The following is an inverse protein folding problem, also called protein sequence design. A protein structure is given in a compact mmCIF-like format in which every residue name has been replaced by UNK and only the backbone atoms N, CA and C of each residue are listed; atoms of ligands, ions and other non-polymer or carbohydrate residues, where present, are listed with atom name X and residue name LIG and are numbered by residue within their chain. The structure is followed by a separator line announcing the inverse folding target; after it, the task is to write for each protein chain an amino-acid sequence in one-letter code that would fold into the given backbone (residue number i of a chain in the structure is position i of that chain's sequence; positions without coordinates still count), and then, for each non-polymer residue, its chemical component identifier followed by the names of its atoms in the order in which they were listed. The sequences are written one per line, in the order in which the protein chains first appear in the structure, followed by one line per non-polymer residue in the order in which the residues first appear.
data_IF_871005841400
#
_entry.id   IF_871005841400
#
_cell.length_a   1.000
_cell.length_b   1.000
_cell.length_c   1.000
_cell.angle_alpha   90.00
_cell.angle_beta   90.00
_cell.angle_gamma   90.00
#
_symmetry.space_group_name_H-M   'P 1'
#
loop_
_entity.id
_entity.type
_entity.pdbx_description
1 polymer ?
#
# COMPACT_ATOMS: atom_id res chain seq x y z
N UNK A 1 -0.68 -3.87 -4.44
CA UNK A 1 -1.48 -3.59 -3.11
C UNK A 1 -1.46 -2.02 -2.91
N UNK A 2 -2.55 -1.47 -3.20
CA UNK A 2 -2.76 -0.18 -1.84
C UNK A 2 -3.85 -0.15 -0.74
N UNK A 3 -3.03 -0.27 0.62
CA UNK A 3 -3.64 -0.95 1.76
C UNK A 3 -4.82 0.40 2.32
N UNK A 4 -4.42 1.69 1.87
CA UNK A 4 -5.56 2.38 2.06
C UNK A 4 -6.01 3.29 0.65
N UNK A 5 -6.58 2.74 0.17
CA UNK A 5 -7.12 3.24 -1.10
C UNK A 5 -7.63 4.86 -1.29
N UNK A 6 -8.23 4.94 -0.72
CA UNK A 6 -9.01 6.36 -0.39
C UNK A 6 -10.20 6.30 -2.07
N UNK A 7 -10.00 7.10 -3.36
CA UNK A 7 -10.23 7.35 -4.30
C UNK A 7 -10.18 6.12 -5.24
N UNK A 8 -9.24 5.58 -4.85
CA UNK A 8 -8.56 4.35 -6.08
C UNK A 8 -7.38 4.80 -6.84
N UNK A 9 -7.07 6.29 -6.96
CA UNK A 9 -6.49 6.50 -7.96
C UNK A 9 -4.97 6.08 -7.82
N UNK A 10 -4.06 5.94 -7.17
CA UNK A 10 -3.04 4.90 -7.66
C UNK A 10 -3.47 3.59 -7.52
N UNK A 11 -4.12 3.05 -6.87
CA UNK A 11 -4.33 1.76 -7.73
C UNK A 11 -4.70 1.55 -9.22
N UNK A 12 -5.34 2.43 -9.80
CA UNK A 12 -5.74 2.63 -10.87
C UNK A 12 -4.70 3.28 -11.79
N UNK A 13 -3.43 4.22 -11.11
CA UNK A 13 -2.50 4.61 -12.29
C UNK A 13 -1.96 3.58 -12.47
N UNK A 14 -1.59 2.87 -11.30
CA UNK A 14 -0.90 1.60 -11.56
C UNK A 14 -1.17 0.42 -12.63
N UNK A 15 -2.72 0.33 -12.83
CA UNK A 15 -3.42 -0.22 -13.61
C UNK A 15 -3.18 0.15 -15.09
N UNK A 16 -3.14 1.50 -15.25
CA UNK A 16 -3.36 2.31 -16.32
C UNK A 16 -1.76 2.15 -16.94
N UNK A 17 -0.77 1.76 -16.27
CA UNK A 17 0.48 1.68 -16.57
C UNK A 17 0.75 0.24 -16.88
N UNK A 18 0.02 -0.48 -16.67
CA UNK A 18 0.50 -2.28 -17.19
C UNK A 18 1.08 -3.38 -16.12
N UNK A 19 0.39 -2.53 -14.83
CA UNK A 19 0.17 -3.23 -13.57
C UNK A 19 -1.29 -4.70 -13.87
N UNK A 20 -0.45 -5.93 -13.65
CA UNK A 20 -1.35 -7.15 -13.70
C UNK A 20 -2.27 -7.16 -13.01
N UNK A 21 -2.22 -6.48 -11.78
CA UNK A 21 -3.67 -6.82 -10.93
C UNK A 21 -2.97 -5.48 -9.98
N UNK A 22 -4.74 -5.23 -9.34
CA UNK A 22 -4.41 -4.18 -8.22
C UNK A 22 -5.83 -4.16 -7.08
N UNK A 23 -4.69 -4.63 -6.02
CA UNK A 23 -5.82 -5.13 -4.68
C UNK A 23 -5.77 -3.27 -4.03
N UNK A 24 -6.99 -3.00 -3.94
CA UNK A 24 -6.98 -1.99 -3.40
C UNK A 24 -8.32 -2.16 -2.27
N UNK A 25 -7.59 -1.95 -0.76
CA UNK A 25 -7.95 -1.82 0.11
C UNK A 25 -8.18 -0.79 0.80
N UNK A 26 -9.84 -0.23 1.27
CA UNK A 26 -10.42 0.25 2.93
C UNK A 26 -10.93 0.11 3.03
N UNK A 27 -11.25 0.39 4.54
CA UNK A 27 -12.16 0.43 5.67
C UNK A 27 -13.45 1.04 5.38
N UNK A 28 -13.44 2.15 4.67
CA UNK A 28 -14.37 3.36 4.75
C UNK A 28 -15.22 2.27 3.37
N UNK A 29 -16.79 2.31 3.96
CA UNK A 29 -17.37 1.77 3.08
C UNK A 29 -17.92 3.05 1.84
N UNK A 30 -17.90 4.54 2.11
CA UNK A 30 -18.11 5.79 1.16
C UNK A 30 -16.45 5.10 0.35
N UNK A 31 -15.48 5.56 0.63
CA UNK A 31 -14.28 5.00 -0.10
C UNK A 31 -14.53 4.39 -1.12
N UNK A 32 -15.32 2.81 -0.29
CA UNK A 32 -14.70 1.83 -1.66
C UNK A 32 -16.07 2.10 -2.88
N UNK A 33 -16.93 3.09 -2.76
CA UNK A 33 -17.81 3.57 -3.33
C UNK A 33 -17.20 4.55 -4.75
N UNK A 34 -16.63 4.98 -4.44
CA UNK A 34 -15.68 5.95 -5.05
C UNK A 34 -14.58 4.88 -5.77
N UNK A 35 -14.06 4.70 -4.96
CA UNK A 35 -12.91 3.29 -6.01
C UNK A 35 -13.68 2.56 -6.84
N UNK A 36 -14.99 2.02 -6.66
CA UNK A 36 -16.00 1.34 -7.57
C UNK A 36 -15.98 2.20 -9.14
N UNK A 37 -16.43 3.11 -8.12
CA UNK A 37 -17.34 4.25 -9.67
C UNK A 37 -15.71 4.72 -10.40
N UNK A 38 -14.70 4.63 -9.71
CA UNK A 38 -13.73 5.39 -10.62
C UNK A 38 -13.09 4.31 -11.64
N UNK A 39 -12.96 2.83 -10.79
CA UNK A 39 -12.38 1.75 -11.27
C UNK A 39 -13.16 1.46 -12.89
N UNK A 40 -14.60 1.52 -12.70
CA UNK A 40 -15.60 1.81 -13.96
C UNK A 40 -15.36 2.33 -14.69
N UNK A 41 -15.57 3.37 -14.73
CA UNK A 41 -14.98 5.11 -15.17
C UNK A 41 -14.21 5.10 -16.52
N UNK A 42 -12.80 4.39 -15.39
CA UNK A 42 -11.43 3.95 -16.76
C UNK A 42 -11.45 2.79 -17.01
N UNK A 43 -12.60 1.84 -17.31
CA UNK A 43 -12.91 0.59 -17.65
C UNK A 43 -11.76 -0.37 -17.26
N UNK A 44 -10.82 -0.66 -15.90
CA UNK A 44 -10.20 -0.91 -15.56
C UNK A 44 -10.60 -2.26 -14.51
N UNK A 45 -11.55 -2.38 -14.46
CA UNK A 45 -12.94 -3.88 -13.38
C UNK A 45 -12.04 -5.06 -13.72
N UNK A 46 -11.28 -5.41 -14.72
CA UNK A 46 -11.20 -6.67 -14.98
C UNK A 46 -9.58 -7.48 -14.12
N UNK A 47 -8.85 -5.91 -13.80
CA UNK A 47 -7.75 -6.33 -12.95
C UNK A 47 -7.78 -5.82 -11.71
N UNK A 48 -8.74 -4.88 -11.29
CA UNK A 48 -9.27 -4.48 -10.00
C UNK A 48 -9.61 -5.38 -8.91
N UNK A 49 -9.20 -5.38 -7.54
CA UNK A 49 -9.45 -6.55 -6.79
C UNK A 49 -9.87 -5.43 -5.73
N UNK A 50 -11.09 -4.82 -5.48
CA UNK A 50 -11.27 -4.05 -4.53
C UNK A 50 -11.97 -4.81 -3.10
N UNK A 51 -11.45 -4.14 -1.93
CA UNK A 51 -11.81 -4.80 -0.76
C UNK A 51 -12.01 -3.88 0.09
N UNK A 52 -13.34 -4.42 1.36
CA UNK A 52 -14.14 -3.18 1.90
C UNK A 52 -13.91 -3.76 3.29
N UNK A 53 -12.06 -3.50 3.85
CA UNK A 53 -11.88 -4.38 5.15
C UNK A 53 -11.00 -3.46 5.41
N UNK A 54 -10.85 -3.75 6.89
CA UNK A 54 -9.48 -3.12 7.74
C UNK A 54 -8.72 -3.80 7.67
N UNK A 55 -7.61 -2.75 7.73
CA UNK A 55 -5.84 -3.23 6.48
C UNK A 55 -5.52 -4.10 7.65
N UNK A 56 -5.45 -4.40 8.86
CA UNK A 56 -5.27 -5.86 9.50
C UNK A 56 -6.00 -7.29 9.50
N UNK A 57 -7.09 -6.93 9.21
CA UNK A 57 -7.81 -8.08 8.05
C UNK A 57 -7.41 -8.65 6.94
N UNK A 58 -7.73 -7.70 5.97
CA UNK A 58 -7.16 -7.85 4.77
C UNK A 58 -5.58 -8.28 5.20
N UNK A 59 -4.77 -7.98 5.67
CA UNK A 59 -3.02 -8.47 5.77
C UNK A 59 -3.11 -9.90 6.26
N UNK A 60 -4.24 -10.34 6.91
CA UNK A 60 -4.18 -11.90 7.38
C UNK A 60 -5.28 -12.26 7.19
N UNK A 61 -5.57 -11.99 5.42
CA UNK A 61 -6.71 -12.87 4.63
C UNK A 61 -5.45 -13.08 3.54
N UNK A 62 -4.83 -12.23 3.43
CA UNK A 62 -3.80 -12.52 2.08
C UNK A 62 -2.84 -13.20 2.62
N UNK A 63 -1.96 -13.39 3.82
CA UNK A 63 -0.97 -14.13 4.49
C UNK A 63 -1.70 -15.65 4.20
N UNK A 64 -3.16 -16.17 5.01
CA UNK A 64 -3.62 -17.35 4.50
C UNK A 64 -4.40 -17.61 3.56
N UNK A 65 -4.69 -16.65 2.13
CA UNK A 65 -4.77 -17.16 1.03
C UNK A 65 -2.99 -17.57 0.18
N UNK A 66 -2.14 -17.09 0.85
CA UNK A 66 -1.07 -17.15 -0.12
C UNK A 66 -0.56 -16.58 -1.34
N UNK A 67 -1.34 -14.87 -0.63
CA UNK A 67 -1.19 -13.69 -1.51
C UNK A 67 -0.07 -12.85 -1.56
N UNK A 68 0.81 -12.66 -2.16
CA UNK A 68 1.93 -11.83 -1.82
C UNK A 68 2.25 -10.33 -3.09
N UNK A 69 2.72 -9.73 -2.79
CA UNK A 69 2.43 -8.26 -3.58
C UNK A 69 4.23 -7.75 -3.98
N UNK A 70 4.01 -7.86 -5.38
CA UNK A 70 5.56 -6.87 -5.78
C UNK A 70 5.54 -5.47 -5.30
N UNK A 71 4.60 -4.52 -5.18
CA UNK A 71 4.63 -3.20 -4.84
C UNK A 71 3.15 -3.06 -3.74
N UNK A 72 3.60 -2.45 -2.70
CA UNK A 72 3.06 -2.34 -1.24
C UNK A 72 2.41 -0.71 -1.16
N UNK A 73 1.60 0.09 -1.66
CA UNK A 73 1.79 1.36 -1.45
C UNK A 73 1.25 1.48 -0.10
N UNK A 74 1.60 2.40 0.82
CA UNK A 74 1.00 3.22 2.35
C UNK A 74 0.92 4.47 2.31
N UNK A 75 -0.25 5.00 2.08
CA UNK A 75 -0.83 6.24 2.71
C UNK A 75 -1.87 6.11 4.01
N UNK A 76 -1.20 6.02 4.78
CA UNK A 76 -2.10 5.48 6.17
C UNK A 76 -2.78 7.08 6.67
N UNK A 77 -4.02 7.19 6.97
CA UNK A 77 -4.37 8.47 7.81
C UNK A 77 -3.68 9.05 8.89
N UNK A 78 -2.97 9.85 9.39
CA UNK A 78 -2.85 10.96 10.41
C UNK A 78 -2.41 9.89 11.22
N UNK A 79 -2.57 9.18 11.78
CA UNK A 79 -2.19 7.79 12.70
C UNK A 79 -1.20 7.34 12.68
N UNK A 80 0.42 7.58 12.87
CA UNK A 80 2.09 7.07 12.37
C UNK A 80 1.80 6.12 12.96
N UNK A 81 1.22 5.09 14.09
CA UNK A 81 1.30 4.03 14.20
C UNK A 81 0.79 3.20 13.64
N UNK A 82 -0.29 3.31 12.90
CA UNK A 82 -1.32 2.67 11.50
C UNK A 82 0.30 1.94 10.44
N UNK A 83 0.98 3.19 10.14
CA UNK A 83 2.19 2.80 9.52
C UNK A 83 2.96 1.84 10.08
N UNK A 84 3.39 1.87 11.12
CA UNK A 84 4.28 1.32 11.52
C UNK A 84 3.38 0.08 11.93
N UNK A 85 2.48 -0.24 12.31
CA UNK A 85 2.08 -1.45 12.52
C UNK A 85 1.61 -2.13 11.36
N UNK A 86 1.55 -1.73 10.01
CA UNK A 86 1.31 -1.93 8.56
C UNK A 86 2.26 -2.35 8.09
N UNK A 87 3.80 -1.79 7.92
CA UNK A 87 4.76 -2.76 7.43
C UNK A 87 5.53 -3.72 8.63
N UNK A 88 4.90 -3.65 10.02
CA UNK A 88 5.47 -4.69 11.12
C UNK A 88 4.28 -6.21 9.94
N UNK A 89 3.33 -5.74 9.96
CA UNK A 89 2.38 -7.37 9.52
C UNK A 89 2.56 -7.59 8.59
N UNK A 90 3.08 -6.85 6.98
CA UNK A 90 4.00 -7.07 6.29
C UNK A 90 4.75 -7.67 5.97
N UNK A 91 5.98 -7.57 6.97
CA UNK A 91 7.17 -8.36 7.03
C UNK A 91 7.23 -9.59 7.91
N UNK A 92 5.90 -9.95 8.86
CA UNK A 92 5.56 -10.68 9.85
C UNK A 92 4.85 -11.90 9.16
N UNK A 93 3.87 -11.22 8.26
CA UNK A 93 3.36 -12.60 7.38
C UNK A 93 3.94 -12.89 5.94
N UNK A 94 5.06 -11.96 5.68
CA UNK A 94 6.23 -12.44 4.45
C UNK A 94 5.24 -12.13 3.14
N UNK A 95 4.61 -10.84 3.18
CA UNK A 95 3.46 -10.49 1.98
C UNK A 95 4.56 -9.94 0.59
N UNK A 96 5.47 -9.26 1.24
CA UNK A 96 6.28 -9.20 0.19
C UNK A 96 7.06 -10.04 -1.07
N UNK A 97 7.17 -9.73 -2.05
CA UNK A 97 7.87 -10.68 -2.74
C UNK A 97 9.21 -10.55 -3.42
N UNK A 98 9.92 -11.43 -3.44
CA UNK A 98 11.47 -10.91 -3.53
C UNK A 98 11.54 -10.36 -4.58
N UNK A 99 12.61 -8.81 -3.95
CA UNK A 99 12.64 -7.68 -5.44
C UNK A 99 11.19 -6.96 -4.99
N UNK A 100 10.13 -7.18 -4.21
CA UNK A 100 9.41 -6.68 -4.07
C UNK A 100 9.55 -4.82 -3.19
N UNK A 101 8.87 -3.97 -3.46
CA UNK A 101 8.72 -2.57 -3.19
C UNK A 101 8.08 -2.45 -2.12
N UNK A 102 8.19 -1.74 -0.96
CA UNK A 102 7.12 -0.89 -0.13
C UNK A 102 7.55 0.46 -0.37
N UNK A 103 6.38 1.25 -0.64
CA UNK A 103 6.21 2.78 -0.90
C UNK A 103 5.31 3.33 -0.21
N UNK A 104 5.78 4.64 1.11
CA UNK A 104 5.21 4.67 1.79
C UNK A 104 5.37 6.73 1.62
N UNK A 105 3.82 7.55 1.71
CA UNK A 105 3.67 8.54 1.33
C UNK A 105 3.47 9.06 2.57
N UNK A 106 4.49 10.03 2.92
CA UNK A 106 4.32 10.96 4.45
C UNK A 106 4.47 12.44 4.22
N UNK A 107 4.15 12.86 5.29
CA UNK A 107 4.36 14.54 5.45
C UNK A 107 5.54 14.11 7.11
N UNK A 108 5.45 13.22 7.44
CA UNK A 108 6.18 13.02 8.96
C UNK A 108 7.99 12.05 8.10
N UNK A 109 8.52 12.56 7.38
CA UNK A 109 9.65 11.78 7.00
C UNK A 109 10.37 11.06 7.72
N UNK A 110 10.95 12.02 9.06
CA UNK A 110 11.99 11.92 9.71
C UNK A 110 11.43 10.77 10.73
N UNK A 111 9.97 10.68 11.42
CA UNK A 111 9.40 9.61 11.67
C UNK A 111 9.01 8.75 11.10
N UNK A 112 8.58 8.32 10.16
CA UNK A 112 8.74 6.91 9.14
C UNK A 112 10.05 6.75 9.40
N UNK A 113 11.11 7.26 9.12
CA UNK A 113 12.62 6.74 9.00
C UNK A 113 12.74 6.33 10.64
N UNK A 114 12.46 6.88 11.22
CA UNK A 114 13.29 6.45 12.74
C UNK A 114 11.94 5.15 12.66
N UNK A 115 11.11 4.77 12.78
CA UNK A 115 9.88 3.56 12.67
C UNK A 115 10.61 1.95 12.24
N UNK A 116 11.33 2.70 10.65
CA UNK A 116 11.88 1.60 10.45
C UNK A 116 13.47 1.12 10.74
N UNK A 117 13.99 1.85 11.63
CA UNK A 117 15.21 1.17 11.85
C UNK A 117 15.02 0.14 12.28
N UNK A 118 14.41 -0.67 13.07
CA UNK A 118 14.34 -1.72 13.52
C UNK A 118 13.62 -3.23 12.70
N UNK A 119 13.29 -2.57 11.43
CA UNK A 119 13.13 -3.59 10.68
C UNK A 119 14.33 -3.88 9.72
N UNK A 120 14.34 -4.92 8.86
CA UNK A 120 15.39 -5.18 7.93
C UNK A 120 15.08 -4.41 6.27
N UNK A 121 14.37 -3.45 6.22
CA UNK A 121 13.74 -2.82 5.03
C UNK A 121 15.21 -1.62 4.99
N UNK A 122 15.57 -1.22 3.25
CA UNK A 122 16.46 -0.14 3.50
C UNK A 122 15.95 0.24 2.62
N UNK A 123 16.30 1.56 2.46
CA UNK A 123 15.39 2.78 1.76
C UNK A 123 16.35 3.19 0.86
N UNK A 124 16.10 3.21 -0.28
CA UNK A 124 16.78 2.66 -1.67
C UNK A 124 16.48 4.44 -2.39
N UNK A 125 15.87 5.01 -2.67
CA UNK A 125 15.32 6.47 -2.90
C UNK A 125 14.86 7.23 -2.35
N UNK A 126 14.10 8.16 -1.91
CA UNK A 126 13.64 9.06 -2.00
C UNK A 126 13.01 10.36 -2.21
N UNK A 127 11.89 10.78 -2.47
CA UNK A 127 10.94 11.98 -3.44
C UNK A 127 9.92 13.16 -2.19
N UNK A 128 10.32 14.20 -2.60
CA UNK A 128 9.57 14.82 -1.90
C UNK A 128 8.69 15.72 -3.61
N UNK A 129 7.30 16.01 -3.48
CA UNK A 129 6.40 16.76 -3.61
C UNK A 129 5.14 17.20 -2.87
N UNK A 130 5.93 18.99 -2.65
CA UNK A 130 4.82 19.59 -2.07
C UNK A 130 5.19 19.12 -0.72
N UNK A 131 4.52 19.02 -0.12
CA UNK A 131 4.67 18.25 1.33
C UNK A 131 4.81 17.13 1.97
N UNK A 132 4.39 16.27 0.54
CA UNK A 132 4.25 14.82 0.47
C UNK A 132 5.74 14.48 0.42
N UNK A 133 6.05 13.09 1.06
CA UNK A 133 7.58 12.69 0.43
C UNK A 133 7.06 11.50 0.26
N UNK A 134 7.45 10.31 -0.45
CA UNK A 134 7.57 8.82 -0.87
C UNK A 134 8.65 8.53 -0.44
N UNK A 135 8.88 7.83 -0.18
CA UNK A 135 10.19 6.75 0.48
C UNK A 135 9.79 5.57 -0.24
N UNK A 136 10.80 4.63 -0.55
CA UNK A 136 11.11 3.69 -1.54
C UNK A 136 11.83 2.75 -0.55
N UNK A 137 11.49 1.42 0.00
CA UNK A 137 12.15 0.70 0.48
C UNK A 137 11.72 -0.75 0.00
N UNK A 138 12.97 -1.63 0.53
CA UNK A 138 13.21 -2.84 -0.07
C UNK A 138 13.64 -3.65 1.07
N UNK A 139 13.63 -4.45 0.96
CA UNK A 139 14.22 -5.31 1.67
C UNK A 139 15.83 -5.71 1.60
N UNK A 140 16.97 -5.36 2.43
CA UNK A 140 18.43 -5.69 2.35
C UNK A 140 18.67 -7.05 2.45
N UNK A 141 19.35 -7.30 1.47
CA UNK A 141 19.46 -8.73 0.40
C UNK A 141 20.46 -9.64 1.48
#
# INVERSE_FOLDING_TARGET
MDLFAGSGAIGIEFLSRGCKRAYMCDKSHEAIKFVIANVKKTKLEENAIIINKDYIQFLKDAEKNGIKFDIIFLDPPYDLDISKNAVKLILEYGLLNENGIIIIETDEKEREIENLKTTNLEIYDSRKYGRANLIFLAERG
#
